data_IF_090486411503
#
_entry.id   IF_090486411503
#
_cell.length_a   1.000
_cell.length_b   1.000
_cell.length_c   1.000
_cell.angle_alpha   90.00
_cell.angle_beta   90.00
_cell.angle_gamma   90.00
#
_symmetry.space_group_name_H-M   'P 1'
#
loop_
_entity.id
_entity.type
_entity.pdbx_description
1 polymer ?
#
# COMPACT_ATOMS: atom_id res chain seq x y z
N UNK A 1 -75.89 -14.31 22.37
CA UNK A 1 -76.44 -13.40 21.72
C UNK A 1 -75.63 -12.80 20.89
N UNK A 2 -75.64 -12.90 19.60
CA UNK A 2 -75.09 -11.84 18.63
C UNK A 2 -75.02 -10.59 18.83
N UNK A 3 -73.74 -9.91 18.49
CA UNK A 3 -73.39 -7.99 18.47
C UNK A 3 -73.13 -7.85 16.96
N UNK A 4 -73.35 -7.72 16.13
CA UNK A 4 -72.84 -7.33 14.89
C UNK A 4 -72.93 -5.75 14.79
N UNK A 5 -71.17 -4.95 14.66
CA UNK A 5 -70.81 -4.03 14.30
C UNK A 5 -70.33 -4.08 13.28
N UNK A 6 -70.91 -3.53 11.93
CA UNK A 6 -70.56 -2.98 10.86
C UNK A 6 -69.84 -1.95 11.07
N UNK A 7 -68.65 -1.21 11.12
CA UNK A 7 -68.00 -0.19 11.07
C UNK A 7 -67.70 0.01 9.64
N UNK A 8 -68.11 1.10 9.09
CA UNK A 8 -68.15 1.57 7.43
C UNK A 8 -66.59 2.21 7.00
N UNK A 9 -66.25 1.28 6.24
CA UNK A 9 -65.34 1.39 5.31
C UNK A 9 -65.17 2.60 4.50
N UNK A 10 -64.88 4.00 5.57
CA UNK A 10 -64.79 5.22 4.45
C UNK A 10 -63.86 6.25 4.51
N UNK A 11 -62.74 6.19 5.53
CA UNK A 11 -61.27 6.95 6.08
C UNK A 11 -60.25 6.11 5.64
N UNK A 12 -60.27 5.29 4.79
CA UNK A 12 -58.67 4.61 4.70
C UNK A 12 -57.91 5.10 2.86
N UNK A 13 -58.77 5.85 2.09
CA UNK A 13 -58.31 6.02 1.01
C UNK A 13 -57.61 7.26 0.71
N UNK A 14 -57.61 8.39 1.88
CA UNK A 14 -56.99 9.17 1.50
C UNK A 14 -56.06 9.46 2.23
N UNK A 15 -54.77 8.68 2.44
CA UNK A 15 -53.31 9.03 2.61
C UNK A 15 -52.26 8.02 2.06
N UNK A 16 -52.96 7.16 1.09
CA UNK A 16 -52.16 5.98 0.31
C UNK A 16 -52.06 7.23 -1.16
N UNK A 17 -52.06 8.50 -1.61
CA UNK A 17 -51.29 9.62 -2.91
C UNK A 17 -50.44 10.27 -2.58
N UNK A 18 -49.93 10.75 -1.27
CA UNK A 18 -49.19 11.51 -0.96
C UNK A 18 -47.77 11.35 -0.33
N UNK A 19 -47.32 9.71 -0.85
CA UNK A 19 -46.61 9.35 -0.12
C UNK A 19 -45.75 8.80 -1.55
N UNK A 20 -46.07 8.93 -2.51
CA UNK A 20 -45.18 8.33 -4.07
C UNK A 20 -44.64 9.60 -4.83
N UNK A 21 -45.28 10.40 -4.31
CA UNK A 21 -44.16 11.95 -4.94
C UNK A 21 -42.84 12.10 -4.63
N UNK A 22 -42.02 11.67 -3.59
CA UNK A 22 -41.36 11.85 -2.76
C UNK A 22 -39.93 11.01 -3.34
N UNK A 23 -40.04 9.61 -3.87
CA UNK A 23 -38.87 8.83 -4.06
C UNK A 23 -38.51 9.37 -5.29
N UNK A 24 -38.87 10.01 -5.78
CA UNK A 24 -38.68 10.03 -7.44
C UNK A 24 -37.18 11.00 -8.17
N UNK A 25 -36.32 12.20 -7.24
CA UNK A 25 -35.45 12.80 -7.39
C UNK A 25 -34.37 12.56 -6.84
N UNK A 26 -33.93 11.10 -6.17
CA UNK A 26 -32.41 10.86 -5.54
C UNK A 26 -31.98 9.62 -5.73
N UNK A 27 -31.31 9.50 -7.23
CA UNK A 27 -30.25 8.91 -7.44
C UNK A 27 -28.96 8.99 -8.42
N UNK A 28 -29.32 10.38 -9.15
CA UNK A 28 -28.29 10.53 -10.32
C UNK A 28 -26.34 10.92 -9.93
N UNK A 29 -26.78 11.64 -8.34
CA UNK A 29 -25.03 11.45 -8.01
C UNK A 29 -24.89 11.00 -7.53
N UNK A 30 -25.55 9.38 -6.73
CA UNK A 30 -24.47 8.85 -6.14
C UNK A 30 -23.91 7.58 -7.26
N UNK A 31 -24.15 7.40 -8.61
CA UNK A 31 -23.53 6.55 -9.32
C UNK A 31 -22.37 7.40 -10.04
N UNK A 32 -21.98 8.51 -10.25
CA UNK A 32 -20.90 9.51 -10.73
C UNK A 32 -19.91 9.19 -9.68
N UNK A 33 -20.61 9.98 -8.26
CA UNK A 33 -19.33 9.62 -7.04
C UNK A 33 -18.52 8.32 -7.22
N UNK A 34 -19.08 7.32 -7.26
CA UNK A 34 -18.63 6.11 -7.11
C UNK A 34 -17.61 5.42 -8.32
N UNK A 35 -18.10 6.00 -9.50
CA UNK A 35 -17.00 5.68 -10.71
C UNK A 35 -15.67 6.47 -10.46
N UNK A 36 -15.73 7.78 -10.10
CA UNK A 36 -14.70 8.33 -9.59
C UNK A 36 -14.23 7.66 -8.84
N UNK A 37 -14.33 7.74 -8.01
CA UNK A 37 -13.56 6.99 -6.57
C UNK A 37 -12.50 5.51 -7.04
N UNK A 38 -13.78 4.40 -8.01
CA UNK A 38 -12.91 3.53 -8.26
C UNK A 38 -11.83 3.64 -9.26
N UNK A 39 -11.80 4.78 -10.47
CA UNK A 39 -10.81 4.28 -11.09
C UNK A 39 -9.80 5.34 -10.89
N UNK A 40 -9.64 6.59 -9.44
CA UNK A 40 -8.83 6.78 -9.08
C UNK A 40 -8.09 5.70 -8.26
N UNK A 41 -8.98 4.76 -7.23
CA UNK A 41 -8.49 4.00 -6.47
C UNK A 41 -7.26 3.04 -7.66
N UNK A 42 -7.56 2.56 -8.45
CA UNK A 42 -6.90 1.83 -9.35
C UNK A 42 -6.16 2.28 -10.27
N UNK A 43 -5.82 3.37 -10.44
CA UNK A 43 -4.58 4.48 -10.96
C UNK A 43 -3.69 4.09 -9.99
N UNK A 44 -4.22 4.83 -8.19
CA UNK A 44 -3.46 4.83 -7.29
C UNK A 44 -2.73 3.52 -7.11
N UNK A 45 -3.09 2.42 -6.85
CA UNK A 45 -2.82 1.01 -6.48
C UNK A 45 -1.46 0.70 -7.55
N UNK A 46 -2.05 0.90 -8.77
CA UNK A 46 -1.05 1.10 -9.83
C UNK A 46 0.15 1.77 -9.49
N UNK A 47 0.00 2.90 -9.61
CA UNK A 47 1.22 3.77 -9.01
C UNK A 47 2.09 3.38 -7.92
N UNK A 48 1.25 2.43 -7.34
CA UNK A 48 2.49 1.93 -6.19
C UNK A 48 2.71 0.43 -6.23
N UNK A 49 2.44 -0.18 -7.04
CA UNK A 49 3.00 -1.49 -7.58
C UNK A 49 4.14 -0.55 -8.23
N UNK A 50 3.77 -0.13 -9.45
CA UNK A 50 4.86 0.25 -10.17
C UNK A 50 6.00 0.97 -9.06
N UNK A 51 5.82 2.05 -8.16
CA UNK A 51 7.20 2.29 -7.27
C UNK A 51 7.80 1.42 -6.05
N UNK A 52 7.28 0.02 -6.32
CA UNK A 52 7.90 -1.00 -4.90
C UNK A 52 7.66 -2.18 -5.65
N UNK A 53 7.69 -2.27 -7.35
CA UNK A 53 8.63 -3.13 -8.14
C UNK A 53 9.72 -2.75 -8.90
N UNK A 54 9.75 -0.76 -8.70
CA UNK A 54 11.43 -0.26 -9.04
C UNK A 54 11.97 -0.03 -8.28
N UNK A 55 11.53 -0.56 -6.86
CA UNK A 55 12.76 -0.68 -5.43
C UNK A 55 12.72 -1.77 -5.36
N UNK A 56 12.48 -2.71 -5.18
CA UNK A 56 12.54 -4.48 -5.73
C UNK A 56 13.37 -4.40 -6.63
N UNK A 57 13.28 -4.15 -7.94
CA UNK A 57 14.32 -4.20 -9.02
C UNK A 57 16.01 -3.89 -8.74
N UNK A 58 15.98 -2.58 -8.49
CA UNK A 58 17.24 -1.56 -8.18
C UNK A 58 18.07 -2.55 -7.05
N UNK A 59 17.38 -2.78 -5.86
CA UNK A 59 18.27 -3.31 -4.39
C UNK A 59 17.72 -4.88 -4.68
N UNK A 60 17.42 -5.71 -5.08
CA UNK A 60 17.53 -7.12 -5.00
C UNK A 60 17.09 -7.57 -6.25
N UNK A 61 17.42 -7.09 -7.52
CA UNK A 61 17.39 -7.95 -8.91
C UNK A 61 17.89 -9.68 -9.05
N UNK A 62 19.42 -9.56 -8.85
CA UNK A 62 19.74 -10.89 -8.04
C UNK A 62 19.06 -11.52 -7.29
N UNK A 63 18.57 -11.21 -6.15
CA UNK A 63 17.90 -11.85 -4.93
C UNK A 63 16.77 -13.09 -5.45
N UNK A 64 16.41 -13.94 -4.54
CA UNK A 64 15.73 -14.92 -4.43
C UNK A 64 14.27 -14.08 -4.62
N UNK A 65 13.16 -15.01 -4.74
CA UNK A 65 11.71 -14.80 -4.31
C UNK A 65 11.71 -13.69 -2.98
N UNK A 66 12.31 -15.24 -2.13
CA UNK A 66 12.11 -14.27 -0.71
C UNK A 66 13.03 -13.42 -0.12
N UNK A 67 14.04 -12.75 -0.68
CA UNK A 67 15.58 -11.84 -0.65
C UNK A 67 14.38 -10.57 -1.40
N UNK A 68 13.98 -10.69 -2.48
CA UNK A 68 12.99 -9.52 -2.89
C UNK A 68 11.75 -9.42 -2.16
N UNK A 69 11.18 -10.13 -1.77
CA UNK A 69 10.32 -9.94 -0.47
C UNK A 69 10.37 -9.21 0.51
N UNK A 70 11.46 -9.94 1.30
CA UNK A 70 12.47 -9.03 2.30
C UNK A 70 12.76 -7.79 1.90
N UNK A 71 13.12 -7.20 0.86
CA UNK A 71 13.11 -5.36 0.56
C UNK A 71 11.90 -5.05 0.31
N UNK A 72 10.10 -5.40 -0.22
CA UNK A 72 9.49 -5.08 -0.05
C UNK A 72 8.75 -4.67 1.02
N UNK A 73 9.25 -5.74 2.16
CA UNK A 73 8.37 -5.60 3.35
C UNK A 73 8.78 -4.59 4.22
N UNK A 74 10.51 -4.23 3.78
CA UNK A 74 10.60 -2.70 5.29
C UNK A 74 10.31 -1.76 4.28
N UNK A 75 9.59 -1.80 3.17
CA UNK A 75 9.11 -0.89 2.37
C UNK A 75 7.69 -0.39 3.04
N UNK A 76 7.36 -1.73 2.69
CA UNK A 76 5.75 -1.70 3.58
C UNK A 76 5.75 -0.96 5.28
N UNK A 77 6.81 -1.86 5.58
CA UNK A 77 6.85 -1.47 7.16
C UNK A 77 7.44 -0.02 7.17
N UNK A 78 7.71 0.25 6.72
CA UNK A 78 7.98 1.98 6.64
C UNK A 78 6.70 2.90 6.23
N UNK A 79 5.67 2.36 5.68
CA UNK A 79 4.72 3.13 5.20
C UNK A 79 3.66 2.68 6.08
N UNK A 80 3.54 1.73 6.89
CA UNK A 80 2.75 1.53 8.41
C UNK A 80 3.48 1.80 9.85
N UNK A 81 4.76 2.89 9.50
CA UNK A 81 5.45 2.84 11.15
C UNK A 81 4.69 4.37 11.15
N UNK A 82 4.51 4.72 10.59
CA UNK A 82 4.35 6.44 11.24
C UNK A 82 5.13 7.54 10.80
N UNK A 83 6.67 6.67 10.93
CA UNK A 83 7.68 7.74 10.65
C UNK A 83 8.35 7.86 9.41
N UNK A 84 7.62 7.52 8.34
CA UNK A 84 7.87 7.60 7.64
C UNK A 84 7.00 8.15 6.04
N UNK A 85 6.85 8.42 4.91
CA UNK A 85 5.77 8.92 4.15
C UNK A 85 4.80 7.76 4.11
N UNK A 86 3.50 8.14 4.25
CA UNK A 86 2.16 7.14 4.06
C UNK A 86 1.65 6.51 3.05
N UNK A 87 2.81 6.57 2.07
CA UNK A 87 2.45 5.52 0.75
C UNK A 87 3.84 5.09 0.32
N UNK A 88 3.90 3.78 -0.62
CA UNK A 88 4.88 2.98 -1.32
C UNK A 88 5.56 4.48 -1.95
N UNK A 89 5.23 5.00 -2.80
CA UNK A 89 5.61 5.80 -4.26
C UNK A 89 6.59 6.58 -2.98
N UNK A 90 5.57 7.16 -2.04
CA UNK A 90 6.24 8.47 -1.12
C UNK A 90 7.99 8.11 -0.38
N UNK A 91 7.96 6.57 0.14
CA UNK A 91 8.93 5.99 0.73
C UNK A 91 9.73 5.70 -0.15
N UNK A 92 9.74 5.06 -1.26
CA UNK A 92 10.84 5.30 -2.51
C UNK A 92 11.39 6.16 -3.21
N UNK A 93 10.82 7.26 -3.16
CA UNK A 93 11.38 8.41 -3.67
C UNK A 93 11.48 9.62 -3.04
N UNK A 94 11.59 9.17 -1.48
CA UNK A 94 12.09 10.44 -0.48
C UNK A 94 12.96 10.40 -0.46
N UNK A 95 13.08 11.87 -0.49
CA UNK A 95 14.89 12.75 -0.78
C UNK A 95 14.65 13.43 0.37
N UNK A 96 15.77 13.71 1.15
CA UNK A 96 16.33 14.60 2.56
C UNK A 96 16.97 15.32 2.08
N UNK A 97 17.45 16.28 2.99
CA UNK A 97 18.32 17.54 2.59
C UNK A 97 19.25 17.37 3.61
N UNK A 98 20.15 16.81 4.27
CA UNK A 98 21.54 17.00 4.47
C UNK A 98 23.04 17.32 4.52
N UNK A 99 22.82 18.78 4.82
CA UNK A 99 24.30 19.66 5.17
C UNK A 99 24.52 20.25 3.23
N UNK A 100 22.87 20.45 2.87
CA UNK A 100 22.62 21.13 1.50
C UNK A 100 22.96 20.37 0.44
N UNK A 101 22.72 19.37 1.08
CA UNK A 101 22.81 18.02 -0.36
C UNK A 101 21.40 17.18 -0.11
N UNK A 102 21.31 16.65 -1.42
CA UNK A 102 20.05 15.43 -1.75
C UNK A 102 20.34 14.51 -1.29
N UNK A 103 20.12 13.57 -0.34
CA UNK A 103 20.40 12.21 0.17
C UNK A 103 19.07 11.63 -0.40
N UNK A 104 18.71 10.60 -1.54
CA UNK A 104 17.64 9.94 -1.79
C UNK A 104 18.18 9.24 -0.41
N UNK A 105 16.50 8.49 -0.03
CA UNK A 105 16.70 6.94 1.00
C UNK A 105 16.73 5.47 0.08
N UNK A 106 16.68 5.83 -1.33
CA UNK A 106 17.31 4.53 -1.80
C UNK A 106 18.01 5.43 -3.15
N UNK A 107 19.43 5.10 -2.71
CA UNK A 107 20.27 5.67 -3.85
C UNK A 107 20.29 5.85 -5.93
N UNK A 108 19.78 4.51 -6.08
CA UNK A 108 19.23 4.37 -7.46
C UNK A 108 18.50 5.06 -8.11
N UNK A 109 17.46 5.85 -7.31
CA UNK A 109 16.39 6.91 -7.29
C UNK A 109 17.30 8.58 -7.79
N UNK A 110 18.30 8.73 -7.06
CA UNK A 110 19.06 9.84 -7.74
C UNK A 110 20.59 9.76 -8.31
N UNK A 111 20.22 8.58 -8.84
CA UNK A 111 21.46 8.45 -9.32
C UNK A 111 20.89 7.82 -10.81
N UNK A 112 22.27 7.92 -11.99
CA UNK A 112 21.98 7.92 -13.74
C UNK A 112 21.33 6.25 -14.07
N UNK A 113 21.54 5.57 -12.95
CA UNK A 113 20.99 4.24 -13.26
C UNK A 113 19.59 3.78 -13.56
N UNK A 114 18.83 4.70 -12.87
CA UNK A 114 17.09 5.14 -12.74
C UNK A 114 16.75 4.77 -14.16
N UNK A 115 17.23 5.27 -15.20
CA UNK A 115 16.71 5.27 -16.63
C UNK A 115 17.14 4.41 -17.45
N UNK A 116 17.41 3.10 -16.59
CA UNK A 116 17.83 1.58 -17.30
C UNK A 116 16.83 0.94 -17.87
N UNK A 117 16.53 0.49 -18.87
CA UNK A 117 15.55 -0.10 -19.69
C UNK A 117 15.45 -1.47 -18.39
N UNK A 118 13.87 -1.70 -17.90
CA UNK A 118 13.52 -2.77 -17.22
C UNK A 118 12.55 -3.72 -17.84
N UNK A 119 13.55 -4.46 -19.02
CA UNK A 119 12.90 -5.27 -19.74
C UNK A 119 13.18 -6.78 -19.74
N UNK A 120 13.19 -7.18 -18.62
CA UNK A 120 14.15 -8.08 -17.68
C UNK A 120 12.99 -9.20 -17.38
N UNK A 121 13.52 -10.92 -17.51
CA UNK A 121 12.64 -11.47 -16.06
C UNK A 121 12.72 -11.17 -14.65
N UNK A 122 14.00 -10.05 -14.45
CA UNK A 122 13.63 -9.96 -12.84
C UNK A 122 12.93 -8.57 -12.84
N UNK A 123 12.57 -7.54 -13.59
CA UNK A 123 11.37 -6.83 -13.50
C UNK A 123 10.33 -7.08 -13.76
N UNK A 124 10.06 -8.65 -14.50
CA UNK A 124 8.45 -8.95 -14.32
C UNK A 124 8.45 -9.81 -12.85
N UNK A 125 9.21 -10.17 -12.16
CA UNK A 125 9.25 -10.84 -10.90
C UNK A 125 9.10 -9.67 -10.31
N UNK A 126 9.57 -8.71 -10.05
CA UNK A 126 9.64 -7.60 -9.36
C UNK A 126 8.32 -6.73 -8.95
N UNK A 127 8.00 -6.82 -10.45
CA UNK A 127 6.32 -6.61 -10.41
C UNK A 127 5.63 -7.55 -9.72
N UNK A 128 6.07 -9.02 -9.94
CA UNK A 128 4.82 -10.16 -9.74
C UNK A 128 4.85 -9.91 -7.78
N UNK A 129 6.19 -9.96 -7.45
CA UNK A 129 6.26 -9.25 -6.11
C UNK A 129 6.02 -8.53 -5.27
N UNK A 130 5.60 -7.39 -5.99
CA UNK A 130 5.20 -5.87 -5.63
C UNK A 130 3.80 -6.28 -5.54
N UNK A 131 2.96 -6.74 -6.58
CA UNK A 131 1.66 -7.18 -6.57
C UNK A 131 1.33 -7.35 -5.22
N UNK A 132 2.18 -8.91 -5.39
CA UNK A 132 1.67 -10.05 -4.23
C UNK A 132 1.87 -9.33 -2.36
N UNK A 133 3.08 -8.79 -2.49
CA UNK A 133 3.09 -7.55 -1.32
C UNK A 133 1.83 -6.53 -0.45
N UNK A 134 1.56 -6.27 -2.01
CA UNK A 134 0.50 -5.11 -1.58
C UNK A 134 -0.87 -5.91 -0.92
N UNK A 135 -1.14 -6.54 -2.05
CA UNK A 135 -2.37 -7.60 -1.74
C UNK A 135 -2.59 -8.38 -0.72
N UNK A 136 -1.17 -8.42 0.03
CA UNK A 136 -1.15 -9.01 1.54
C UNK A 136 -1.30 -10.90 1.38
N UNK A 137 -1.19 -11.19 -0.10
CA UNK A 137 -1.50 -12.64 -0.47
C UNK A 137 -0.11 -13.32 0.08
N UNK A 138 1.02 -12.37 0.18
CA UNK A 138 2.46 -12.77 0.86
C UNK A 138 2.76 -11.92 1.69
N UNK A 139 3.69 -11.98 2.55
CA UNK A 139 4.29 -11.42 3.41
C UNK A 139 5.77 -11.72 3.86
N UNK A 140 6.87 -11.33 4.25
CA UNK A 140 7.84 -11.95 5.24
C UNK A 140 7.20 -12.05 6.50
N UNK A 141 7.26 -13.21 7.19
CA UNK A 141 6.97 -13.00 8.30
C UNK A 141 7.51 -12.65 9.56
N UNK A 142 9.10 -12.96 9.66
CA UNK A 142 9.92 -12.26 10.42
C UNK A 142 10.17 -10.67 10.10
N UNK A 143 10.05 -10.79 9.17
CA UNK A 143 10.26 -8.81 8.67
C UNK A 143 9.25 -8.32 9.08
N UNK A 144 8.20 -8.68 9.13
CA UNK A 144 6.70 -8.40 9.26
C UNK A 144 6.65 -8.01 10.56
N UNK A 145 6.72 -9.33 11.30
CA UNK A 145 6.28 -9.27 12.80
C UNK A 145 7.18 -8.26 13.89
N UNK A 146 8.82 -8.49 13.66
CA UNK A 146 9.93 -8.03 13.99
C UNK A 146 10.22 -6.14 13.62
N UNK A 147 9.20 -5.71 12.74
CA UNK A 147 9.32 -4.04 12.03
C UNK A 147 10.31 -3.83 11.25
N UNK A 148 10.89 -4.55 10.63
CA UNK A 148 12.14 -4.76 10.05
C UNK A 148 12.20 -3.52 9.19
N UNK A 149 12.90 -1.81 9.73
CA UNK A 149 12.79 -0.68 9.00
C UNK A 149 14.16 -0.72 8.33
N UNK A 150 15.53 -1.03 8.54
CA UNK A 150 16.58 -0.74 7.79
C UNK A 150 17.28 -2.59 7.30
N UNK A 151 18.18 -2.78 5.75
CA UNK A 151 19.17 -3.16 5.72
C UNK A 151 19.87 -2.71 4.90
N UNK A 152 21.38 -3.52 4.92
CA UNK A 152 22.34 -3.20 4.30
C UNK A 152 23.13 -4.62 3.50
N UNK A 153 23.56 -4.81 2.32
CA UNK A 153 24.33 -5.89 1.75
C UNK A 153 25.20 -6.38 2.64
N UNK A 154 25.23 -7.88 2.80
CA UNK A 154 26.18 -8.05 3.62
C UNK A 154 27.74 -7.76 3.80
N UNK A 155 28.47 -7.55 3.06
CA UNK A 155 29.66 -7.09 2.52
C UNK A 155 29.50 -5.70 2.60
N UNK A 156 28.99 -4.52 3.36
CA UNK A 156 28.90 -3.30 3.70
C UNK A 156 29.16 -3.76 5.60
N UNK A 157 29.22 -2.65 6.17
CA UNK A 157 29.70 -2.35 7.60
C UNK A 157 29.36 -1.15 7.87
N UNK A 158 28.35 -0.87 7.70
CA UNK A 158 27.34 0.86 8.44
C UNK A 158 27.70 0.62 10.11
N UNK A 159 28.57 1.87 10.42
CA UNK A 159 28.35 2.34 11.84
C UNK A 159 26.87 2.50 12.18
N UNK A 160 26.03 1.49 12.07
CA UNK A 160 24.92 1.06 13.03
C UNK A 160 24.74 0.21 14.37
N UNK A 161 24.11 1.00 15.13
CA UNK A 161 23.98 0.34 16.55
C UNK A 161 22.33 0.08 16.51
N UNK A 162 22.10 -0.42 15.73
CA UNK A 162 20.96 -0.96 15.53
C UNK A 162 20.82 -2.99 15.88
N UNK A 163 19.45 -3.31 16.57
CA UNK A 163 19.01 -4.41 16.82
C UNK A 163 18.89 -5.09 15.36
N UNK A 164 19.94 -6.19 15.28
CA UNK A 164 20.16 -6.81 14.00
C UNK A 164 18.73 -8.44 14.14
N UNK A 165 18.27 -8.45 13.16
CA UNK A 165 16.94 -8.84 13.20
C UNK A 165 17.22 -10.25 12.71
N UNK A 166 17.78 -10.32 11.15
CA UNK A 166 17.95 -12.02 10.70
C UNK A 166 18.77 -11.24 9.25
N UNK A 167 20.02 -12.35 8.58
CA UNK A 167 19.81 -12.20 7.21
C UNK A 167 19.14 -13.27 6.44
N UNK A 168 18.76 -12.20 5.05
CA UNK A 168 18.08 -13.02 4.08
C UNK A 168 18.94 -12.90 2.37
N UNK A 169 19.50 -13.65 1.82
CA UNK A 169 20.05 -13.86 0.47
C UNK A 169 21.50 -12.99 1.02
N UNK A 170 21.76 -11.64 0.45
CA UNK A 170 22.82 -11.26 0.88
C UNK A 170 22.59 -9.73 1.40
N UNK A 171 21.46 -9.24 2.37
CA UNK A 171 20.83 -8.50 3.12
C UNK A 171 20.69 -8.90 4.48
N UNK A 172 21.45 -7.94 5.52
CA UNK A 172 21.00 -8.26 6.82
C UNK A 172 19.70 -6.66 7.40
N UNK A 173 19.36 -7.49 8.36
CA UNK A 173 18.13 -6.58 8.56
C UNK A 173 17.83 -6.26 9.80
N UNK A 174 17.51 -4.86 9.95
CA UNK A 174 17.33 -4.67 11.39
C UNK A 174 16.03 -3.51 11.55
N UNK A 175 15.64 -3.49 13.42
CA UNK A 175 14.82 -2.92 13.43
C UNK A 175 15.33 -1.42 14.66
N UNK A 176 14.01 -0.55 14.50
CA UNK A 176 14.98 0.19 15.38
C UNK A 176 15.42 -0.22 16.81
N UNK A 177 15.52 0.61 17.52
CA UNK A 177 15.55 1.00 19.54
C UNK A 177 14.32 1.05 19.87
N UNK A 178 13.69 0.20 20.42
CA UNK A 178 12.67 0.37 21.28
C UNK A 178 13.11 1.82 22.16
N UNK A 179 12.70 3.08 22.14
CA UNK A 179 13.07 3.79 23.21
C UNK A 179 12.58 3.15 24.58
N UNK A 180 13.35 3.31 25.56
CA UNK A 180 13.22 2.91 26.95
C UNK A 180 12.58 4.38 27.36
#
# INVERSE_FOLDING_TARGET
>A
MYFNRKVTNKFLIAISTALIAVNLLIPVAKAQANKVTVSNLGNHFSNEVQCLAENIYYESASESFEGKLAVAQVTLNRVNSGKFPKTVCGVVKQKDEVNGRIVCQFSWFCSSAYSMIRNSYQWEESVLVAKKALTSEVSHVILHREKAMYYHANYVKPNWNLPRITQIGNHIFYKERSKI
#
